data_IF_066674310275
#
_entry.id   IF_066674310275
#
_cell.length_a   1.000
_cell.length_b   1.000
_cell.length_c   1.000
_cell.angle_alpha   90.00
_cell.angle_beta   90.00
_cell.angle_gamma   90.00
#
_symmetry.space_group_name_H-M   'P 1'
#
loop_
_entity.id
_entity.type
_entity.pdbx_description
1 polymer ?
#
# COMPACT_ATOMS: atom_id res chain seq x y z
N UNK A 1 76.06 -0.98 23.74
CA UNK A 1 76.35 -0.84 22.97
C UNK A 1 74.86 -0.64 22.21
N UNK A 2 74.43 1.17 21.97
CA UNK A 2 73.44 1.61 21.44
C UNK A 2 74.46 3.17 20.68
N UNK A 3 73.48 3.19 19.49
CA UNK A 3 73.72 4.20 18.91
C UNK A 3 73.91 4.03 17.38
N UNK A 4 73.14 4.33 16.03
CA UNK A 4 72.10 5.24 16.02
C UNK A 4 71.94 5.29 14.41
N UNK A 5 70.59 5.63 13.87
CA UNK A 5 70.76 6.01 12.61
C UNK A 5 70.19 5.59 11.37
N UNK A 6 68.68 5.59 10.91
CA UNK A 6 68.52 5.93 9.64
C UNK A 6 69.01 5.32 8.43
N UNK A 7 67.94 4.14 7.68
CA UNK A 7 67.90 4.95 6.64
C UNK A 7 66.92 4.99 5.46
N UNK A 8 66.26 6.25 5.24
CA UNK A 8 65.05 7.25 4.54
C UNK A 8 64.26 6.32 3.69
N UNK A 9 62.76 5.67 4.36
CA UNK A 9 62.54 5.01 2.41
C UNK A 9 61.39 6.35 2.11
N UNK A 10 61.48 6.72 1.15
CA UNK A 10 60.57 7.97 0.67
C UNK A 10 59.18 7.14 0.41
N UNK A 11 58.46 8.81 1.29
CA UNK A 11 57.31 9.33 0.84
C UNK A 11 57.26 8.91 -0.24
N UNK A 12 56.27 8.05 -1.08
CA UNK A 12 55.05 8.13 -1.95
C UNK A 12 53.87 7.83 -1.68
N UNK A 13 53.53 9.04 -1.05
CA UNK A 13 51.68 9.12 -1.25
C UNK A 13 51.44 9.12 -2.90
N UNK A 14 51.26 7.52 -3.40
CA UNK A 14 50.62 7.81 -4.31
C UNK A 14 49.17 7.77 -4.16
N UNK A 15 48.55 9.40 -4.40
CA UNK A 15 47.05 9.81 -4.69
C UNK A 15 46.07 8.98 -5.18
N UNK A 16 45.70 7.93 -4.52
CA UNK A 16 44.42 6.74 -5.38
C UNK A 16 43.37 7.79 -6.53
N UNK A 17 43.63 7.60 -7.31
CA UNK A 17 42.51 8.35 -8.07
C UNK A 17 41.58 7.72 -7.94
N UNK A 18 40.22 8.01 -7.40
CA UNK A 18 39.60 6.95 -7.25
C UNK A 18 38.05 7.01 -8.10
N UNK A 19 38.36 6.16 -8.80
CA UNK A 19 37.39 6.11 -10.26
C UNK A 19 36.38 5.84 -9.34
N UNK A 20 35.51 6.50 -10.22
CA UNK A 20 34.13 6.65 -9.43
C UNK A 20 33.51 5.33 -9.46
N UNK A 21 32.75 4.48 -8.41
CA UNK A 21 32.37 3.61 -8.12
C UNK A 21 30.66 3.51 -9.08
N UNK A 22 30.52 2.66 -9.99
CA UNK A 22 29.47 3.09 -11.36
C UNK A 22 27.93 3.01 -9.93
N UNK A 23 27.98 1.62 -8.96
CA UNK A 23 27.40 1.89 -8.13
C UNK A 23 26.59 2.92 -6.97
N UNK A 24 27.69 3.44 -6.62
CA UNK A 24 27.59 4.53 -5.79
C UNK A 24 27.37 5.94 -6.25
N UNK A 25 27.12 6.53 -7.57
CA UNK A 25 26.96 7.04 -8.55
C UNK A 25 25.81 7.00 -8.85
N UNK A 26 25.02 5.74 -8.81
CA UNK A 26 23.40 5.68 -9.23
C UNK A 26 22.86 5.99 -8.02
N UNK A 27 23.14 6.04 -6.61
CA UNK A 27 22.65 6.44 -5.34
C UNK A 27 21.95 8.09 -5.49
N UNK A 28 23.40 8.88 -5.99
CA UNK A 28 23.16 10.19 -6.08
C UNK A 28 22.53 10.58 -7.08
N UNK A 29 22.32 10.00 -8.34
CA UNK A 29 21.52 10.07 -9.78
C UNK A 29 20.48 9.93 -8.90
N UNK A 30 19.94 9.20 -8.45
CA UNK A 30 18.67 8.78 -8.24
C UNK A 30 17.92 9.76 -7.22
N UNK A 31 18.77 10.28 -6.49
CA UNK A 31 18.41 11.68 -5.55
C UNK A 31 17.83 13.09 -6.40
N UNK A 32 18.89 12.94 -7.27
CA UNK A 32 18.30 14.27 -8.13
C UNK A 32 18.06 13.74 -9.01
N UNK A 33 17.39 13.33 -9.37
CA UNK A 33 15.96 12.67 -10.32
C UNK A 33 14.78 12.48 -9.60
N UNK A 34 14.90 12.18 -7.99
CA UNK A 34 13.82 12.44 -7.16
C UNK A 34 13.30 13.79 -6.79
N UNK A 35 14.11 14.20 -6.92
CA UNK A 35 14.14 15.84 -6.77
C UNK A 35 14.06 16.84 -7.74
N UNK A 36 14.05 16.64 -9.05
CA UNK A 36 14.33 17.04 -10.19
C UNK A 36 12.16 16.65 -10.93
N UNK A 37 11.64 15.49 -10.46
CA UNK A 37 10.47 15.18 -11.04
C UNK A 37 9.74 15.54 -9.71
N UNK A 38 10.30 15.31 -8.46
CA UNK A 38 9.08 16.05 -7.41
C UNK A 38 8.89 17.63 -7.52
N UNK A 39 9.96 18.19 -8.37
CA UNK A 39 9.43 19.77 -8.40
C UNK A 39 8.55 20.16 -9.59
N UNK A 40 8.53 18.95 -10.45
CA UNK A 40 7.40 19.22 -11.74
C UNK A 40 6.35 19.22 -10.66
N UNK A 41 6.16 18.20 -9.86
CA UNK A 41 4.46 18.06 -9.68
C UNK A 41 4.27 18.94 -8.33
N UNK A 42 5.43 19.50 -7.43
CA UNK A 42 5.37 20.90 -6.51
C UNK A 42 4.61 21.68 -7.28
N UNK A 43 4.99 21.86 -8.40
CA UNK A 43 4.68 23.01 -9.48
C UNK A 43 3.44 23.18 -10.06
N UNK A 44 3.20 22.26 -10.26
CA UNK A 44 1.89 22.01 -11.15
C UNK A 44 0.85 21.61 -9.79
N UNK A 45 0.89 21.24 -8.66
CA UNK A 45 0.33 21.39 -7.53
C UNK A 45 -0.34 23.00 -7.18
N UNK A 46 0.75 23.74 -6.76
CA UNK A 46 1.08 25.51 -6.72
C UNK A 46 -0.13 25.81 -8.05
N UNK A 47 0.78 25.97 -9.21
CA UNK A 47 0.01 26.22 -10.39
C UNK A 47 -1.34 26.27 -10.25
N UNK A 48 -1.87 24.96 -9.96
CA UNK A 48 -4.10 24.22 -10.06
C UNK A 48 -4.15 25.27 -8.75
N UNK A 49 -3.78 25.55 -7.61
CA UNK A 49 -4.28 26.10 -6.44
C UNK A 49 -4.67 24.58 -5.34
N UNK A 50 -3.68 22.96 -5.18
CA UNK A 50 -4.37 22.15 -5.25
C UNK A 50 -3.20 21.66 -3.75
N UNK A 51 -3.83 20.49 -3.18
CA UNK A 51 -2.53 20.22 -2.37
C UNK A 51 -2.50 19.05 -1.94
N UNK A 52 -0.95 18.87 -1.83
CA UNK A 52 -0.86 17.17 -1.45
C UNK A 52 -1.18 16.72 -0.75
N UNK A 53 -1.32 14.95 -0.98
CA UNK A 53 -1.64 14.33 0.47
C UNK A 53 -0.86 14.31 1.61
N UNK A 54 -1.29 13.82 2.77
CA UNK A 54 -0.55 14.13 4.02
C UNK A 54 -1.60 13.13 5.01
N UNK A 55 -0.65 12.56 6.05
CA UNK A 55 -1.35 11.58 7.17
C UNK A 55 -2.07 12.80 8.17
N UNK A 56 -2.00 14.18 8.20
CA UNK A 56 -2.50 14.27 8.92
C UNK A 56 -4.67 14.49 8.85
N UNK A 57 -4.96 14.31 9.88
CA UNK A 57 -6.70 14.43 9.42
C UNK A 57 -7.35 14.62 9.05
N UNK A 58 -7.09 16.05 8.74
CA UNK A 58 -7.48 16.56 7.32
C UNK A 58 -6.93 16.64 6.20
N UNK A 59 -6.14 15.96 6.14
CA UNK A 59 -4.97 15.83 5.11
C UNK A 59 -6.13 15.64 3.64
N UNK A 60 -5.21 15.67 2.43
CA UNK A 60 -5.80 14.78 1.45
C UNK A 60 -5.73 13.55 1.07
N UNK A 61 -6.46 12.96 0.79
CA UNK A 61 -6.11 11.13 0.66
C UNK A 61 -5.76 10.79 -0.61
N UNK A 62 -5.93 11.77 -1.79
CA UNK A 62 -5.51 11.63 -2.95
C UNK A 62 -4.98 12.36 -3.51
N UNK A 63 -3.60 11.77 -4.23
CA UNK A 63 -2.69 12.40 -4.83
C UNK A 63 -3.35 13.03 -6.18
N UNK A 64 -3.48 14.64 -6.28
CA UNK A 64 -5.15 15.05 -6.99
C UNK A 64 -4.46 14.92 -8.85
N UNK A 65 -4.04 13.49 -9.51
CA UNK A 65 -3.86 13.60 -10.54
C UNK A 65 -4.90 14.09 -11.91
N UNK A 66 -6.07 14.35 -11.87
CA UNK A 66 -6.79 14.96 -12.33
C UNK A 66 -7.67 13.87 -13.10
N UNK A 67 -8.76 14.24 -13.64
CA UNK A 67 -9.33 13.09 -14.87
C UNK A 67 -9.02 12.42 -15.42
N UNK A 68 -8.12 11.23 -15.71
CA UNK A 68 -7.21 10.83 -16.72
C UNK A 68 -8.17 11.05 -18.35
N UNK A 69 -7.32 11.58 -19.10
CA UNK A 69 -7.72 12.22 -20.42
C UNK A 69 -8.26 14.04 -20.35
N UNK A 70 -8.83 14.36 -19.07
CA UNK A 70 -9.10 15.83 -19.62
C UNK A 70 -7.53 16.80 -19.23
N UNK A 71 -6.76 16.77 -20.45
CA UNK A 71 -5.88 17.38 -20.62
C UNK A 71 -4.58 17.35 -19.92
N UNK A 72 -4.40 16.12 -18.81
CA UNK A 72 -3.75 16.00 -17.46
C UNK A 72 -2.50 16.47 -18.55
N UNK A 73 -1.58 16.80 -17.60
CA UNK A 73 -0.30 17.09 -18.37
C UNK A 73 0.37 15.90 -18.07
N UNK A 74 0.59 15.04 -19.34
CA UNK A 74 1.62 13.79 -19.60
C UNK A 74 2.86 13.83 -18.53
N UNK A 75 3.51 14.79 -18.62
CA UNK A 75 5.02 15.33 -18.20
C UNK A 75 4.78 14.73 -16.51
N UNK A 76 3.36 15.75 -15.63
CA UNK A 76 2.90 15.52 -14.28
C UNK A 76 2.91 14.78 -13.90
N UNK A 77 2.27 13.29 -14.42
CA UNK A 77 1.60 12.28 -14.55
C UNK A 77 2.97 11.29 -14.86
N UNK A 78 3.42 11.51 -15.35
CA UNK A 78 5.10 10.75 -15.58
C UNK A 78 6.12 10.76 -14.70
N UNK A 79 6.06 12.08 -14.17
CA UNK A 79 6.84 12.31 -13.06
C UNK A 79 6.65 12.14 -11.91
N UNK A 80 5.04 11.85 -11.40
CA UNK A 80 4.69 10.59 -10.48
C UNK A 80 5.17 9.33 -10.51
N UNK A 81 4.71 9.01 -11.69
CA UNK A 81 5.36 7.79 -11.92
C UNK A 81 7.12 7.23 -11.89
N UNK A 82 7.77 8.67 -12.32
CA UNK A 82 9.08 8.07 -12.21
C UNK A 82 9.41 8.27 -10.78
N UNK A 83 8.89 9.75 -9.71
CA UNK A 83 9.13 9.59 -8.30
C UNK A 83 8.90 7.94 -7.50
N UNK A 84 7.87 7.37 -7.47
CA UNK A 84 7.41 6.55 -6.94
C UNK A 84 8.20 5.15 -7.42
N UNK A 85 8.74 4.98 -8.58
CA UNK A 85 10.05 3.87 -9.15
C UNK A 85 11.17 4.23 -8.79
N UNK A 86 11.80 5.47 -8.60
CA UNK A 86 13.19 6.24 -7.84
C UNK A 86 13.27 6.07 -6.47
N UNK A 87 12.11 6.33 -5.65
CA UNK A 87 11.84 6.14 -4.61
C UNK A 87 11.97 4.96 -4.23
N UNK A 88 11.43 3.68 -4.75
CA UNK A 88 11.39 2.53 -4.34
C UNK A 88 12.89 1.60 -4.88
N UNK A 89 13.48 2.19 -6.02
CA UNK A 89 14.93 1.81 -6.41
C UNK A 89 15.97 2.41 -5.08
N UNK A 90 15.83 3.44 -4.92
CA UNK A 90 16.62 3.70 -3.45
C UNK A 90 16.68 3.36 -2.47
N UNK A 91 15.39 3.75 -2.26
CA UNK A 91 14.84 2.32 -0.93
C UNK A 91 15.79 1.16 -1.13
N UNK A 92 15.29 0.28 -1.86
CA UNK A 92 15.60 -0.95 -1.74
C UNK A 92 17.35 -1.02 -1.60
N UNK A 93 17.76 -0.30 -2.64
CA UNK A 93 19.26 -0.30 -2.97
C UNK A 93 20.14 0.25 -1.51
N UNK A 94 19.62 1.31 -0.83
CA UNK A 94 20.02 1.54 0.45
C UNK A 94 19.77 0.43 1.81
N UNK A 95 18.96 -0.38 1.69
CA UNK A 95 18.94 -1.44 2.53
C UNK A 95 19.13 -2.50 2.33
N UNK A 96 19.82 -2.74 0.53
CA UNK A 96 20.48 -3.61 0.43
C UNK A 96 20.06 -5.24 0.35
N UNK A 97 20.30 -6.43 -0.49
CA UNK A 97 19.31 -7.50 -1.21
C UNK A 97 19.25 -8.21 0.06
N UNK A 98 20.15 -8.47 1.22
CA UNK A 98 20.13 -9.55 2.38
C UNK A 98 19.20 -9.02 3.39
N UNK A 99 18.59 -7.53 3.74
CA UNK A 99 18.15 -6.83 4.68
C UNK A 99 16.59 -7.20 3.81
N UNK A 100 16.63 -6.93 2.41
CA UNK A 100 15.36 -6.59 1.45
C UNK A 100 14.56 -8.08 1.76
N UNK A 101 15.28 -9.06 1.73
CA UNK A 101 14.91 -10.46 1.95
C UNK A 101 14.19 -11.02 3.12
N UNK A 102 15.20 -10.41 4.18
CA UNK A 102 14.61 -10.40 5.39
C UNK A 102 13.59 -9.31 5.58
N UNK A 103 13.43 -8.53 5.46
CA UNK A 103 11.91 -7.77 5.26
C UNK A 103 10.83 -7.91 4.73
N UNK A 104 11.25 -8.38 3.26
CA UNK A 104 10.13 -9.35 2.53
C UNK A 104 9.35 -10.46 3.25
N UNK A 105 10.28 -11.20 4.02
CA UNK A 105 9.54 -12.60 4.60
C UNK A 105 9.17 -12.11 5.98
N UNK A 106 9.47 -10.93 6.39
CA UNK A 106 8.59 -10.38 8.06
C UNK A 106 7.46 -9.67 7.08
N UNK A 107 6.85 -9.08 6.34
CA UNK A 107 6.04 -8.32 5.77
C UNK A 107 4.29 -8.86 5.64
N UNK A 108 4.64 -9.60 5.82
CA UNK A 108 3.32 -10.84 6.19
C UNK A 108 2.61 -10.05 8.03
N UNK A 109 3.44 -9.56 8.47
CA UNK A 109 3.31 -9.43 10.02
C UNK A 109 2.04 -7.63 9.85
N UNK A 110 2.70 -7.28 8.81
CA UNK A 110 2.39 -5.22 8.19
C UNK A 110 0.96 -5.87 7.89
N UNK A 111 0.59 -7.00 7.65
CA UNK A 111 -1.32 -7.07 7.39
C UNK A 111 -2.34 -7.81 8.14
N UNK A 112 -1.48 -7.71 9.40
CA UNK A 112 -2.32 -8.48 10.36
C UNK A 112 -3.11 -7.39 11.06
N UNK A 113 -2.68 -5.53 11.70
CA UNK A 113 -3.41 -4.50 12.02
C UNK A 113 -4.32 -4.34 11.27
N UNK A 114 -3.88 -4.47 9.68
CA UNK A 114 -5.07 -4.06 9.09
C UNK A 114 -6.08 -4.96 8.90
N UNK A 115 -6.02 -6.07 8.76
CA UNK A 115 -7.16 -7.54 9.02
C UNK A 115 -7.66 -7.16 10.46
N UNK A 116 -7.25 -6.73 11.82
CA UNK A 116 -7.67 -6.46 13.12
C UNK A 116 -8.44 -5.43 12.63
N UNK A 117 -8.27 -4.16 12.17
CA UNK A 117 -8.88 -2.92 12.09
C UNK A 117 -10.20 -3.38 11.36
N UNK A 118 -10.36 -4.17 10.60
CA UNK A 118 -11.73 -4.45 9.50
C UNK A 118 -12.42 -5.63 10.42
N UNK A 119 -11.59 -6.75 11.18
CA UNK A 119 -12.78 -7.80 11.61
C UNK A 119 -13.33 -7.26 12.91
N UNK A 120 -12.12 -6.40 13.72
CA UNK A 120 -12.93 -5.84 15.24
C UNK A 120 -13.85 -4.63 14.93
N UNK A 121 -13.59 -4.15 13.75
CA UNK A 121 -14.38 -3.11 13.45
C UNK A 121 -13.63 -1.60 14.49
N UNK A 122 -12.62 -1.71 14.51
CA UNK A 122 -11.57 -0.82 15.29
C UNK A 122 -11.68 1.06 14.96
N UNK A 123 -11.80 0.86 13.54
CA UNK A 123 -11.94 2.04 12.71
C UNK A 123 -13.05 2.61 13.17
N UNK A 124 -14.48 2.10 13.20
CA UNK A 124 -15.54 2.42 13.84
C UNK A 124 -15.83 3.07 15.26
N UNK A 125 -14.00 2.45 15.87
CA UNK A 125 -14.74 2.39 17.55
C UNK A 125 -13.89 3.61 17.94
N UNK A 126 -12.74 4.05 16.88
CA UNK A 126 -12.37 5.58 17.18
C UNK A 126 -13.24 6.29 16.70
N UNK A 127 -13.30 7.40 17.52
CA UNK A 127 -14.01 8.58 17.89
C UNK A 127 -13.54 9.46 16.52
N UNK A 128 -14.05 9.70 15.46
CA UNK A 128 -14.01 10.34 14.25
C UNK A 128 -13.00 12.17 14.78
N UNK A 129 -13.39 12.48 15.27
CA UNK A 129 -12.40 13.89 15.97
C UNK A 129 -11.90 13.71 17.46
N UNK A 130 -10.86 14.33 17.47
CA UNK A 130 -10.67 13.99 19.17
C UNK A 130 -9.90 12.52 19.03
N UNK A 131 -9.23 11.82 19.96
CA UNK A 131 -8.61 11.17 20.54
C UNK A 131 -9.55 10.30 21.78
N UNK A 132 -9.15 8.89 21.98
CA UNK A 132 -9.78 7.87 22.72
C UNK A 132 -8.76 6.92 23.59
N UNK A 133 -9.18 7.17 24.77
CA UNK A 133 -7.59 6.04 25.12
C UNK A 133 -7.73 4.57 25.22
N UNK A 134 -6.72 3.58 25.22
CA UNK A 134 -7.23 2.31 24.58
C UNK A 134 -7.63 1.62 25.73
N UNK A 135 -8.46 1.86 26.94
CA UNK A 135 -8.85 1.05 27.90
C UNK A 135 -10.76 1.49 27.42
N UNK A 136 -11.19 2.62 27.28
CA UNK A 136 -11.96 2.58 26.34
C UNK A 136 -12.48 2.51 25.26
N UNK A 137 -11.35 2.57 24.29
CA UNK A 137 -11.30 2.26 22.69
C UNK A 137 -11.61 0.16 23.25
N UNK A 138 -11.13 -0.17 23.63
CA UNK A 138 -10.93 -2.00 24.16
C UNK A 138 -12.44 -2.08 24.31
N UNK A 139 -13.69 -1.36 25.09
CA UNK A 139 -14.92 -1.40 25.29
C UNK A 139 -15.46 -1.08 24.15
N UNK A 140 -15.35 -0.24 23.60
CA UNK A 140 -16.19 -0.08 22.44
C UNK A 140 -16.67 -1.08 21.41
N UNK A 141 -14.83 -1.47 20.93
CA UNK A 141 -15.04 -2.34 20.08
C UNK A 141 -15.16 -3.66 20.59
N UNK A 142 -15.82 -3.79 21.61
CA UNK A 142 -15.94 -5.04 22.61
C UNK A 142 -17.76 -4.95 22.33
N UNK A 143 -17.97 -3.56 22.23
CA UNK A 143 -19.65 -3.14 22.41
C UNK A 143 -20.19 -3.24 20.78
N UNK A 144 -19.16 -3.26 19.85
CA UNK A 144 -19.58 -2.91 18.35
C UNK A 144 -18.96 -4.61 17.54
N UNK A 145 -17.78 -5.25 17.82
CA UNK A 145 -17.66 -6.47 17.13
C UNK A 145 -18.53 -7.93 18.31
N UNK A 146 -18.33 -7.59 19.24
CA UNK A 146 -18.86 -8.61 19.85
C UNK A 146 -17.68 -9.14 20.27
N UNK A 147 -16.46 -9.22 20.14
CA UNK A 147 -14.61 -9.90 20.34
C UNK A 147 -14.46 -9.08 21.70
N UNK A 148 -13.97 -9.54 22.46
CA UNK A 148 -12.97 -9.06 23.60
C UNK A 148 -11.67 -8.82 22.95
N UNK A 149 -11.11 -7.95 23.35
CA UNK A 149 -9.53 -7.19 22.84
C UNK A 149 -8.88 -7.00 24.36
N UNK A 150 -8.04 -7.40 24.85
CA UNK A 150 -7.35 -6.53 25.65
C UNK A 150 -6.33 -5.11 25.43
N UNK A 151 -6.55 -4.77 26.29
CA UNK A 151 -5.78 -2.97 25.97
C UNK A 151 -4.69 -3.06 25.44
N UNK A 152 -3.93 -4.10 26.10
CA UNK A 152 -2.54 -4.06 26.08
C UNK A 152 -1.75 -4.87 24.53
N UNK A 153 -2.95 -5.64 24.22
CA UNK A 153 -2.83 -6.40 22.63
C UNK A 153 -3.07 -5.18 21.72
N UNK A 154 -4.51 -4.30 22.27
CA UNK A 154 -4.97 -3.39 20.71
C UNK A 154 -3.58 -2.04 21.00
N UNK A 155 -3.00 -2.16 21.92
CA UNK A 155 -1.93 -1.58 21.96
C UNK A 155 -0.31 -1.15 21.04
N UNK A 156 -0.35 -2.78 21.19
CA UNK A 156 0.56 -3.65 20.03
C UNK A 156 0.17 -2.93 18.76
N UNK A 157 -0.78 -4.23 18.79
CA UNK A 157 -1.28 -4.21 17.27
C UNK A 157 -1.40 -2.96 16.64
N UNK A 158 -2.21 -1.72 16.98
CA UNK A 158 -2.06 0.17 16.44
C UNK A 158 -0.81 0.32 16.33
N UNK A 159 0.42 0.54 17.20
CA UNK A 159 1.33 0.85 17.11
C UNK A 159 1.90 0.39 15.59
N UNK A 160 1.88 -1.44 15.64
CA UNK A 160 2.09 -1.57 14.41
C UNK A 160 1.86 -0.82 12.85
N UNK A 161 0.26 -0.42 13.10
CA UNK A 161 -0.38 0.32 12.11
C UNK A 161 -0.18 1.42 12.17
N UNK A 162 0.41 2.44 12.76
CA UNK A 162 1.29 3.38 13.15
C UNK A 162 2.17 3.37 11.94
N UNK A 163 3.48 2.60 12.86
CA UNK A 163 4.30 2.50 11.91
C UNK A 163 4.12 2.00 10.42
N UNK A 164 3.07 1.50 9.86
CA UNK A 164 2.37 1.86 8.50
C UNK A 164 1.53 2.95 8.31
N UNK A 165 1.49 3.94 9.07
CA UNK A 165 0.38 5.09 8.79
C UNK A 165 -0.46 5.03 8.72
N UNK A 166 -1.05 4.19 9.84
CA UNK A 166 -2.43 3.93 10.20
C UNK A 166 -2.85 4.38 11.78
N UNK A 167 -3.88 5.40 11.46
CA UNK A 167 -4.12 6.13 13.23
C UNK A 167 -2.64 6.71 13.92
N UNK A 168 -2.53 7.62 14.97
CA UNK A 168 -2.08 8.29 15.33
C UNK A 168 -2.19 8.24 17.16
N UNK A 169 -1.18 8.25 17.85
CA UNK A 169 -0.90 8.50 19.17
C UNK A 169 -0.76 9.91 19.44
N UNK A 170 -2.21 10.59 19.77
CA UNK A 170 -1.18 12.03 20.02
C UNK A 170 -1.08 12.32 20.96
N UNK A 171 -1.18 11.86 21.90
CA UNK A 171 -0.95 11.58 23.49
C UNK A 171 -0.51 10.56 23.83
N UNK A 172 0.36 10.10 25.10
CA UNK A 172 0.93 8.49 24.87
C UNK A 172 -0.61 7.92 26.12
N UNK A 173 -0.67 6.91 25.40
CA UNK A 173 -2.40 5.68 25.84
C UNK A 173 -3.34 6.44 24.71
N UNK A 174 -3.51 7.36 24.15
CA UNK A 174 -4.15 7.61 23.34
C UNK A 174 -4.61 7.01 22.08
N UNK A 175 -5.63 7.13 21.81
CA UNK A 175 -5.40 6.62 20.03
C UNK A 175 -6.50 7.81 19.35
N UNK A 176 -5.96 8.38 18.24
CA UNK A 176 -6.58 8.89 16.92
C UNK A 176 -6.70 8.62 15.73
N UNK A 177 -7.72 9.04 15.14
CA UNK A 177 -7.71 8.79 13.43
C UNK A 177 -6.89 9.88 12.85
N UNK A 178 -5.76 9.46 11.68
CA UNK A 178 -5.31 10.25 10.47
C UNK A 178 -5.63 9.93 9.44
N UNK A 179 -5.58 10.70 8.41
CA UNK A 179 -6.08 10.51 6.90
C UNK A 179 -6.69 9.39 6.01
N UNK A 180 -5.11 8.49 6.51
CA UNK A 180 -5.62 7.25 5.97
C UNK A 180 -6.37 6.15 6.86
N UNK A 181 -6.54 6.23 8.27
CA UNK A 181 -7.41 5.31 8.23
C UNK A 181 -9.10 5.99 8.89
N UNK A 182 -9.08 7.31 8.40
CA UNK A 182 -10.33 7.65 8.04
C UNK A 182 -10.93 7.29 6.51
N UNK A 183 -10.30 7.42 5.90
CA UNK A 183 -10.58 6.15 4.32
C UNK A 183 -11.43 5.14 4.84
N UNK A 184 -10.99 4.03 5.52
CA UNK A 184 -11.96 2.98 6.01
C UNK A 184 -13.54 3.36 6.14
N UNK A 185 -13.79 4.90 6.91
CA UNK A 185 -14.78 4.74 7.02
C UNK A 185 -15.58 6.03 6.10
N UNK A 186 -15.08 6.79 5.30
CA UNK A 186 -15.39 7.49 4.07
C UNK A 186 -15.61 7.28 2.91
N UNK A 187 -14.67 5.95 2.63
CA UNK A 187 -14.93 5.43 1.11
C UNK A 187 -15.57 3.86 1.32
N UNK A 188 -16.76 3.52 1.11
CA UNK A 188 -17.54 2.19 1.27
C UNK A 188 -16.57 1.35 0.19
N UNK A 189 -15.98 1.56 -0.68
CA UNK A 189 -15.22 0.86 -1.74
C UNK A 189 -14.06 0.73 -1.31
N UNK A 190 -13.18 1.48 -0.66
CA UNK A 190 -12.16 0.89 -0.27
C UNK A 190 -12.34 0.17 1.07
N UNK A 191 -13.34 0.50 1.90
CA UNK A 191 -13.35 -0.43 3.04
C UNK A 191 -14.18 -1.86 2.38
N UNK A 192 -14.52 -2.25 1.70
CA UNK A 192 -15.06 -3.09 0.75
C UNK A 192 -13.89 -3.99 0.26
N UNK A 193 -12.88 -3.37 -0.11
CA UNK A 193 -11.72 -3.94 -1.41
C UNK A 193 -10.86 -3.99 -0.27
N UNK A 194 -10.46 -3.56 0.76
CA UNK A 194 -9.19 -3.70 1.97
C UNK A 194 -10.53 -5.52 2.80
N UNK A 195 -11.91 -5.70 2.73
CA UNK A 195 -12.20 -6.06 3.51
C UNK A 195 -12.35 -7.72 2.62
N UNK A 196 -12.25 -7.57 1.12
CA UNK A 196 -11.92 -8.85 0.80
C UNK A 196 -10.66 -9.23 0.70
N UNK A 197 -10.10 -8.57 0.77
CA UNK A 197 -8.38 -9.44 0.93
C UNK A 197 -8.24 -9.55 2.52
N UNK A 198 -8.89 -9.18 3.44
CA UNK A 198 -8.22 -9.28 5.13
C UNK A 198 -9.65 -10.15 5.05
N UNK A 199 -10.35 -10.83 5.13
CA UNK A 199 -11.67 -10.96 5.19
C UNK A 199 -12.00 -12.89 4.26
N UNK A 200 -11.64 -12.24 3.39
CA UNK A 200 -12.38 -13.29 2.19
C UNK A 200 -11.09 -14.30 1.63
N UNK A 201 -10.00 -13.10 1.41
CA UNK A 201 -8.46 -13.72 0.85
C UNK A 201 -7.75 -14.01 1.55
N UNK A 202 -7.77 -13.65 2.81
CA UNK A 202 -6.32 -14.07 3.60
C UNK A 202 -5.94 -14.94 3.72
N UNK A 203 -6.72 -16.29 4.32
CA UNK A 203 -6.61 -17.60 4.15
C UNK A 203 -6.19 -18.22 3.09
N UNK A 204 -7.06 -18.00 1.56
CA UNK A 204 -6.41 -18.80 0.30
C UNK A 204 -5.30 -18.00 -0.25
N UNK A 205 -4.77 -16.62 -0.28
CA UNK A 205 -3.73 -16.74 -0.76
C UNK A 205 -2.74 -16.92 0.19
N UNK A 206 -2.43 -17.39 1.50
CA UNK A 206 -1.29 -18.42 1.78
C UNK A 206 -1.48 -19.43 1.86
N UNK A 207 -2.53 -20.17 1.10
CA UNK A 207 -2.76 -21.58 0.57
C UNK A 207 -2.57 -21.53 -0.92
N UNK A 208 -2.29 -20.90 -1.61
CA UNK A 208 -2.00 -20.32 -3.41
C UNK A 208 -0.94 -21.68 -3.42
N UNK A 209 0.52 -21.88 -2.93
CA UNK A 209 1.82 -22.68 -2.82
C UNK A 209 1.53 -24.09 -3.06
N UNK A 210 0.57 -24.42 -1.49
CA UNK A 210 0.03 -25.98 -1.36
C UNK A 210 -0.93 -26.14 -2.56
N UNK A 211 -1.66 -25.09 -3.20
CA UNK A 211 -2.73 -25.26 -4.18
C UNK A 211 -2.19 -26.21 -5.47
N UNK A 212 -1.15 -25.13 -5.79
CA UNK A 212 0.04 -25.60 -6.86
C UNK A 212 0.80 -26.72 -6.45
N UNK A 213 1.08 -27.01 -5.49
CA UNK A 213 1.70 -28.62 -4.89
C UNK A 213 0.40 -29.70 -5.38
N UNK A 214 -0.27 -29.53 -4.75
CA UNK A 214 -1.94 -30.14 -4.61
C UNK A 214 -1.79 -30.55 -6.77
N UNK A 215 -2.42 -29.32 -7.32
CA UNK A 215 -2.73 -29.70 -8.81
C UNK A 215 -2.02 -28.44 -9.60
N UNK A 216 -0.54 -29.45 -10.23
CA UNK A 216 0.33 -28.80 -10.78
C UNK A 216 -0.43 -28.59 -12.33
N UNK A 217 -0.29 -26.83 -12.37
CA UNK A 217 -0.98 -26.51 -13.96
C UNK A 217 -2.41 -26.47 -13.84
N UNK A 218 -3.17 -26.76 -13.15
CA UNK A 218 -4.56 -27.04 -13.26
C UNK A 218 -5.17 -25.65 -13.87
N UNK A 219 -6.00 -26.11 -14.51
CA UNK A 219 -7.07 -24.81 -14.88
C UNK A 219 -8.20 -24.95 -14.39
N UNK A 220 -8.62 -25.77 -13.83
CA UNK A 220 -9.80 -26.20 -13.25
C UNK A 220 -10.63 -25.43 -12.29
N UNK A 221 -11.62 -24.83 -12.37
CA UNK A 221 -12.46 -23.82 -11.23
C UNK A 221 -12.53 -24.39 -9.97
N UNK A 222 -12.25 -24.73 -9.86
CA UNK A 222 -12.45 -25.96 -8.22
C UNK A 222 -11.15 -26.47 -7.79
N UNK A 223 -10.23 -26.30 -8.09
CA UNK A 223 -8.66 -26.86 -7.75
C UNK A 223 -7.71 -25.21 -7.60
N UNK A 224 -8.56 -24.78 -6.42
CA UNK A 224 -8.21 -22.90 -6.40
C UNK A 224 -7.79 -23.05 -4.83
N UNK A 225 -6.94 -22.30 -4.22
CA UNK A 225 -6.42 -22.14 -2.93
C UNK A 225 -7.76 -21.85 -1.78
N UNK A 226 -8.46 -21.22 -2.88
CA UNK A 226 -10.18 -20.94 -1.83
C UNK A 226 -10.66 -21.92 -1.59
N UNK A 227 -10.87 -23.62 -2.50
CA UNK A 227 -11.48 -24.57 -1.94
C UNK A 227 -10.73 -25.30 -1.23
N UNK A 228 -9.01 -25.29 -1.22
CA UNK A 228 -8.47 -25.82 -0.33
C UNK A 228 -8.58 -24.88 1.63
N UNK A 229 -8.80 -24.09 1.39
CA UNK A 229 -8.40 -22.71 2.43
C UNK A 229 -9.99 -23.02 3.63
N UNK A 230 -11.32 -22.86 2.82
CA UNK A 230 -12.48 -23.13 3.30
C UNK A 230 -13.19 -24.36 3.35
N UNK A 231 -12.16 -25.62 2.59
CA UNK A 231 -12.50 -27.09 2.64
C UNK A 231 -13.75 -27.26 1.80
N UNK A 232 -14.39 -26.74 0.55
CA UNK A 232 -15.32 -26.85 -0.61
C UNK A 232 -14.90 -27.31 -2.15
N UNK A 233 -15.60 -27.26 -2.82
CA UNK A 233 -15.14 -27.81 -4.21
C UNK A 233 -16.14 -27.12 -5.16
N UNK A 234 -16.61 -25.75 -4.87
CA UNK A 234 -17.45 -25.02 -5.42
C UNK A 234 -16.42 -24.15 -6.36
N UNK A 235 -17.26 -23.39 -7.61
CA UNK A 235 -16.39 -22.14 -8.20
C UNK A 235 -16.12 -21.18 -7.21
N UNK A 236 -15.18 -20.19 -7.58
CA UNK A 236 -14.96 -18.86 -6.78
C UNK A 236 -16.07 -18.00 -6.77
N UNK A 237 -17.18 -18.08 -7.71
CA UNK A 237 -18.43 -16.73 -7.76
C UNK A 237 -19.55 -17.49 -7.39
N UNK A 238 -19.47 -19.12 -6.93
CA UNK A 238 -20.32 -19.80 -6.36
C UNK A 238 -19.82 -19.73 -4.74
N UNK A 239 -18.76 -19.80 -4.25
CA UNK A 239 -18.01 -19.32 -3.35
C UNK A 239 -18.56 -17.85 -2.58
N UNK A 240 -18.16 -17.06 -3.76
CA UNK A 240 -18.39 -15.72 -3.24
C UNK A 240 -20.48 -15.26 -3.31
N UNK A 241 -21.11 -15.84 -3.90
CA UNK A 241 -22.79 -15.49 -4.19
C UNK A 241 -23.10 -16.55 -2.62
N UNK A 242 -22.48 -17.13 -2.43
CA UNK A 242 -22.75 -18.38 -1.01
C UNK A 242 -23.15 -17.39 0.41
N UNK A 243 -22.44 -16.21 0.28
CA UNK A 243 -22.62 -15.65 1.60
C UNK A 243 -23.29 -13.82 0.87
N UNK A 244 -24.29 -13.82 1.19
CA UNK A 244 -25.20 -12.55 0.91
C UNK A 244 -24.17 -11.01 0.89
N UNK A 245 -23.11 -10.96 2.32
CA UNK A 245 -22.52 -10.08 2.79
C UNK A 245 -21.27 -10.03 1.75
N UNK A 246 -20.56 -11.27 1.51
CA UNK A 246 -19.10 -11.27 0.88
C UNK A 246 -19.46 -11.11 -0.64
N UNK A 247 -20.55 -11.59 -0.91
CA UNK A 247 -21.24 -10.59 -2.42
C UNK A 247 -21.68 -9.56 -2.45
N UNK A 248 -22.14 -8.71 -1.55
CA UNK A 248 -21.92 -7.08 -1.16
C UNK A 248 -21.15 -6.57 -1.51
N UNK A 249 -20.07 -7.61 -0.79
CA UNK A 249 -18.58 -6.65 -0.49
C UNK A 249 -17.44 -6.89 -1.76
N UNK A 250 -17.76 -7.71 -2.30
CA UNK A 250 -17.49 -8.47 -3.79
C UNK A 250 -17.22 -7.34 -4.69
N UNK A 251 -18.93 -7.43 -4.64
CA UNK A 251 -19.65 -5.71 -5.98
C UNK A 251 -18.83 -4.65 -5.58
N UNK A 252 -18.84 -4.25 -4.31
CA UNK A 252 -18.16 -2.64 -3.51
C UNK A 252 -16.61 -2.18 -3.99
N UNK A 253 -15.90 -3.42 -3.48
CA UNK A 253 -14.45 -3.91 -4.00
C UNK A 253 -14.17 -3.37 -5.62
N UNK A 254 -15.20 -4.07 -6.26
CA UNK A 254 -14.92 -4.20 -7.68
C UNK A 254 -14.86 -2.71 -8.16
N UNK A 255 -15.74 -2.10 -7.64
CA UNK A 255 -16.26 -0.28 -8.06
C UNK A 255 -14.73 0.21 -7.59
N UNK A 256 -14.28 -0.21 -6.45
CA UNK A 256 -12.96 0.52 -6.10
C UNK A 256 -11.45 -0.12 -6.86
N UNK A 257 -11.73 -1.14 -7.46
CA UNK A 257 -10.89 -1.51 -8.45
C UNK A 257 -10.74 -1.08 -9.87
N UNK A 258 -12.11 -0.54 -10.22
CA UNK A 258 -12.57 0.49 -11.51
C UNK A 258 -12.06 1.87 -11.54
N UNK A 259 -11.94 2.40 -10.28
CA UNK A 259 -11.83 3.68 -10.06
C UNK A 259 -10.34 4.04 -9.56
N UNK A 260 -9.45 3.46 -9.60
CA UNK A 260 -7.90 3.55 -9.97
C UNK A 260 -7.57 3.97 -11.11
N UNK A 261 -6.72 4.88 -11.15
CA UNK A 261 -6.30 5.98 -12.41
C UNK A 261 -5.87 4.44 -13.28
N UNK A 262 -4.97 3.76 -13.31
CA UNK A 262 -4.76 2.35 -14.46
C UNK A 262 -5.96 1.61 -14.72
N UNK A 263 -7.23 1.87 -14.50
CA UNK A 263 -8.10 0.69 -14.65
C UNK A 263 -9.44 2.08 -14.83
N UNK A 264 -9.65 3.54 -14.37
CA UNK A 264 -10.41 4.30 -15.02
C UNK A 264 -11.33 3.58 -16.45
N UNK A 265 -12.33 3.77 -16.12
CA UNK A 265 -13.12 3.74 -17.50
C UNK A 265 -12.80 4.87 -18.25
N UNK A 266 -12.57 6.02 -18.19
CA UNK A 266 -12.02 6.65 -19.30
C UNK A 266 -11.14 6.38 -20.56
N UNK A 267 -10.25 5.28 -19.56
CA UNK A 267 -9.61 4.46 -20.83
C UNK A 267 -10.39 3.62 -22.18
N UNK A 268 -11.14 3.22 -21.35
CA UNK A 268 -12.22 2.54 -22.35
C UNK A 268 -12.84 3.21 -23.24
N UNK A 269 -13.55 4.27 -22.76
CA UNK A 269 -14.42 5.34 -23.61
C UNK A 269 -12.83 5.93 -24.75
N UNK A 270 -11.96 6.22 -24.04
CA UNK A 270 -11.18 7.05 -25.21
C UNK A 270 -10.69 6.32 -25.80
N UNK A 271 -9.78 5.09 -25.87
CA UNK A 271 -8.88 4.33 -26.25
C UNK A 271 -9.62 3.56 -27.45
N UNK A 272 -10.80 3.49 -27.46
CA UNK A 272 -11.51 3.03 -28.75
C UNK A 272 -12.54 3.99 -29.51
N UNK A 273 -12.53 4.08 -30.65
CA UNK A 273 -13.35 4.98 -31.26
C UNK A 273 -15.22 4.64 -31.69
N UNK A 274 -15.27 4.76 -30.36
CA UNK A 274 -17.15 4.56 -30.01
C UNK A 274 -18.56 5.27 -30.65
N UNK A 275 -17.19 6.28 -31.51
CA UNK A 275 -18.70 7.20 -32.58
C UNK A 275 -18.30 6.58 -33.93
N UNK A 276 -17.57 5.57 -34.20
CA UNK A 276 -17.46 5.13 -35.51
C UNK A 276 -18.52 3.80 -35.56
N UNK A 277 -19.19 3.66 -34.29
CA UNK A 277 -19.88 2.75 -34.41
C UNK A 277 -21.24 2.98 -34.73
N UNK A 278 -21.51 4.07 -34.98
CA UNK A 278 -22.88 4.85 -35.35
C UNK A 278 -24.01 4.66 -34.46
N UNK A 279 -25.35 4.09 -34.92
CA UNK A 279 -26.46 3.68 -33.89
C UNK A 279 -25.86 1.89 -33.96
N UNK A 280 -25.68 1.86 -32.72
CA UNK A 280 -25.32 0.06 -32.69
C UNK A 280 -26.27 -0.13 -31.29
N UNK A 281 -25.93 -1.32 -30.91
CA UNK A 281 -26.08 -1.90 -29.38
C UNK A 281 -25.29 -2.30 -29.02
N UNK A 282 -24.33 -2.28 -27.71
CA UNK A 282 -23.16 -2.45 -27.10
C UNK A 282 -23.93 -3.24 -25.77
N UNK A 283 -23.51 -4.46 -26.16
CA UNK A 283 -23.69 -5.55 -24.39
C UNK A 283 -22.75 -5.28 -23.83
N UNK A 284 -22.89 -5.14 -22.68
CA UNK A 284 -21.54 -4.93 -21.65
C UNK A 284 -21.97 -6.19 -20.31
#
# INVERSE_FOLDING_TARGET
MGNLVAKSAEEKAATSTTTPSPSVDRLTLLAERIQDNTRVLVEDLKARGLRAPSYEADGCADFPAGPAGAGSDTETRRARQEVLALTKELRDLVLGPREGLKVMALDIVNYIPLHAIYTFQIAKAVPLTGSIAYQHLSRRIHALSGHEMPATDLRRLLRLAMANNLFCEPEIGQVAHNCTSRVLLEDEAVASWVGMYMEDLFLPIGKTVAAMQRWPGSEELTETAVNMAYGHQITFFDHIQSDVSRAKRYDLAMRAHGSREGFDVVHTVQSYPWAKLGKATVVD
#
